data_IF_850236884774
#
_entry.id   IF_850236884774
#
_cell.length_a   1.000
_cell.length_b   1.000
_cell.length_c   1.000
_cell.angle_alpha   90.00
_cell.angle_beta   90.00
_cell.angle_gamma   90.00
#
_symmetry.space_group_name_H-M   'P 1'
#
loop_
_entity.id
_entity.type
_entity.pdbx_description
1 polymer ?
#
# COMPACT_ATOMS: atom_id res chain seq x y z
N UNK A 1 -14.59 19.66 -0.84
CA UNK A 1 -13.33 20.18 -1.33
C UNK A 1 -12.51 18.76 -2.49
N UNK A 2 -12.49 18.43 -1.79
CA UNK A 2 -11.55 16.86 -2.30
C UNK A 2 -12.31 16.40 -3.35
N UNK A 3 -13.44 15.83 -2.90
CA UNK A 3 -14.32 14.79 -3.83
C UNK A 3 -14.51 15.78 -4.94
N UNK A 4 -14.62 16.93 -4.96
CA UNK A 4 -15.23 17.51 -6.04
C UNK A 4 -14.26 17.85 -7.23
N UNK A 5 -12.90 17.50 -6.57
CA UNK A 5 -11.35 17.26 -7.58
C UNK A 5 -11.05 15.69 -7.33
N UNK A 6 -12.08 14.91 -7.44
CA UNK A 6 -12.10 12.99 -7.59
C UNK A 6 -11.09 12.18 -6.71
N UNK A 7 -10.38 13.36 -5.79
CA UNK A 7 -9.33 12.56 -5.12
C UNK A 7 -10.35 12.17 -3.03
N UNK A 8 -9.18 11.61 -2.89
CA UNK A 8 -9.79 10.95 -1.29
C UNK A 8 -8.50 10.84 0.09
N UNK A 9 -8.94 10.77 0.88
CA UNK A 9 -8.07 10.52 2.29
C UNK A 9 -8.58 9.47 2.77
N UNK A 10 -7.03 8.68 2.86
CA UNK A 10 -7.35 7.49 4.37
C UNK A 10 -6.59 7.85 5.31
N UNK A 11 -6.93 7.14 6.27
CA UNK A 11 -6.63 7.24 7.82
C UNK A 11 -7.10 6.35 8.80
N UNK A 12 -5.17 6.34 9.31
CA UNK A 12 -5.30 4.95 10.30
C UNK A 12 -3.95 5.85 11.70
N UNK A 13 -4.70 5.87 12.75
CA UNK A 13 -3.79 6.31 13.59
C UNK A 13 -3.49 7.83 13.01
N UNK A 14 -1.94 8.42 13.77
CA UNK A 14 -1.21 9.21 12.93
C UNK A 14 -0.89 8.95 11.88
N UNK A 15 -0.78 8.04 10.80
CA UNK A 15 -0.91 7.89 8.88
C UNK A 15 -2.30 8.21 8.45
N UNK A 16 -2.01 9.10 7.29
CA UNK A 16 -2.74 9.71 6.74
C UNK A 16 -1.95 9.27 5.19
N UNK A 17 -3.07 8.77 4.16
CA UNK A 17 -2.12 8.77 2.70
C UNK A 17 -3.54 9.50 1.59
N UNK A 18 -2.93 10.46 1.28
CA UNK A 18 -4.33 10.97 -0.13
C UNK A 18 -3.68 10.53 -1.09
N UNK A 19 -5.00 10.37 -1.80
CA UNK A 19 -4.93 9.94 -3.34
C UNK A 19 -5.56 11.33 -4.12
N UNK A 20 -4.88 11.76 -4.85
CA UNK A 20 -5.61 12.70 -5.84
C UNK A 20 -5.57 11.77 -7.21
N UNK A 21 -6.20 12.66 -7.58
CA UNK A 21 -6.61 12.18 -9.34
C UNK A 21 -5.73 13.57 -10.14
N UNK A 22 -4.92 12.40 -10.75
CA UNK A 22 -4.14 13.58 -11.80
C UNK A 22 -4.42 13.02 -13.20
N UNK A 23 -4.51 13.77 -14.03
CA UNK A 23 -4.41 13.61 -15.34
C UNK A 23 -3.06 12.96 -16.11
N UNK A 24 -3.58 11.89 -17.35
CA UNK A 24 -2.20 11.56 -17.17
C UNK A 24 -1.21 10.75 -16.58
N UNK A 25 -1.64 10.67 -15.41
CA UNK A 25 -1.26 9.51 -13.88
C UNK A 25 -0.22 8.39 -14.82
N UNK A 26 0.75 8.35 -14.05
CA UNK A 26 2.13 7.32 -13.78
C UNK A 26 2.10 6.58 -12.71
N UNK A 27 2.17 5.25 -12.67
CA UNK A 27 2.17 4.79 -11.22
C UNK A 27 4.06 4.84 -10.92
N UNK A 28 4.44 5.21 -9.88
CA UNK A 28 5.60 4.69 -8.98
C UNK A 28 5.78 3.38 -8.89
N UNK A 29 6.05 3.09 -9.52
CA UNK A 29 6.70 1.29 -9.83
C UNK A 29 7.94 1.61 -8.92
N UNK A 30 8.72 2.55 -8.12
CA UNK A 30 9.79 1.98 -7.25
C UNK A 30 9.77 2.52 -6.62
N UNK A 31 9.87 3.87 -6.19
CA UNK A 31 9.31 5.02 -4.99
C UNK A 31 8.14 4.62 -4.41
N UNK A 32 7.79 4.18 -3.17
CA UNK A 32 6.74 3.84 -2.55
C UNK A 32 6.83 4.13 -0.97
N UNK A 33 5.62 4.59 -0.22
CA UNK A 33 5.48 4.45 1.00
C UNK A 33 5.79 2.53 1.48
N UNK A 34 6.01 3.11 2.50
CA UNK A 34 6.16 1.74 3.65
C UNK A 34 5.14 1.60 5.01
N UNK A 35 4.18 0.52 4.77
CA UNK A 35 2.92 0.86 5.63
C UNK A 35 3.47 -0.30 6.94
N UNK A 36 3.91 0.05 8.51
CA UNK A 36 3.82 -1.15 9.33
C UNK A 36 2.71 -1.50 9.94
N UNK A 37 2.51 -2.83 9.14
CA UNK A 37 0.83 -3.22 9.69
C UNK A 37 1.04 -4.49 10.74
N UNK A 38 0.12 -3.89 11.72
CA UNK A 38 -0.02 -4.70 13.36
C UNK A 38 -0.48 -6.30 12.71
N UNK A 39 -0.87 -6.64 11.94
CA UNK A 39 -1.75 -7.66 11.90
C UNK A 39 -1.30 -8.40 10.60
N UNK A 40 0.41 -8.16 10.23
CA UNK A 40 0.91 -8.33 9.30
C UNK A 40 0.43 -10.10 8.84
N UNK A 41 0.11 -11.07 9.53
CA UNK A 41 0.38 -12.59 9.36
C UNK A 41 -1.07 -12.86 8.92
N UNK A 42 -2.28 -12.20 9.25
CA UNK A 42 -3.46 -12.21 8.95
C UNK A 42 -4.16 -11.36 7.63
N UNK A 43 -3.20 -10.50 7.73
CA UNK A 43 -3.12 -9.39 6.44
C UNK A 43 -2.86 -9.90 5.09
N UNK A 44 -1.70 -10.68 4.77
CA UNK A 44 -1.09 -11.29 4.01
C UNK A 44 -2.23 -12.05 3.02
N UNK A 45 -3.04 -13.41 3.63
CA UNK A 45 -3.18 -14.63 3.33
C UNK A 45 -4.59 -13.39 2.42
N UNK A 46 -5.45 -12.77 3.49
CA UNK A 46 -5.93 -12.53 2.65
C UNK A 46 -5.83 -11.48 1.72
N UNK A 47 -5.10 -10.72 1.26
CA UNK A 47 -4.27 -9.96 -0.36
C UNK A 47 -4.21 -10.94 -1.29
N UNK A 48 -3.92 -11.96 -0.68
CA UNK A 48 -3.81 -13.24 -1.69
C UNK A 48 -5.14 -13.70 -1.71
N UNK A 49 -5.79 -14.29 -0.79
CA UNK A 49 -7.52 -14.70 -0.81
C UNK A 49 -8.56 -13.94 -2.26
N UNK A 50 -7.71 -12.69 -1.99
CA UNK A 50 -8.61 -11.27 -2.92
C UNK A 50 -7.96 -10.85 -4.14
N UNK A 51 -7.29 -11.88 -4.51
CA UNK A 51 -6.38 -12.34 -5.71
C UNK A 51 -5.66 -11.14 -6.12
N UNK A 52 -5.10 -10.81 -4.83
CA UNK A 52 -3.94 -9.62 -4.83
C UNK A 52 -2.54 -10.07 -5.03
N UNK A 53 -1.32 -9.76 -5.56
CA UNK A 53 -0.31 -10.10 -5.96
C UNK A 53 0.44 -9.60 -4.96
N UNK A 54 0.93 -10.61 -4.21
CA UNK A 54 1.97 -10.43 -2.98
C UNK A 54 3.62 -11.16 -3.17
N UNK A 55 4.17 -9.90 -3.51
CA UNK A 55 5.68 -9.97 -3.72
C UNK A 55 6.85 -9.83 -2.54
N UNK A 56 6.73 -11.23 -1.80
CA UNK A 56 7.76 -11.48 -0.88
C UNK A 56 9.36 -11.28 -0.94
N UNK A 57 10.06 -10.52 -0.76
CA UNK A 57 11.04 -10.71 -0.82
C UNK A 57 12.06 -10.10 1.05
N UNK A 58 12.75 -11.38 1.29
CA UNK A 58 12.99 -11.26 2.42
C UNK A 58 14.40 -10.52 2.60
N UNK A 59 14.44 -9.35 3.62
CA UNK A 59 16.05 -8.99 4.14
C UNK A 59 15.71 -9.48 5.59
N UNK A 60 17.03 -9.82 6.25
CA UNK A 60 17.38 -10.50 7.28
C UNK A 60 16.83 -9.71 8.67
N UNK A 61 15.90 -9.97 8.85
CA UNK A 61 15.33 -9.23 10.15
C UNK A 61 14.29 -8.53 10.06
N UNK A 62 14.12 -8.24 8.86
CA UNK A 62 12.42 -7.08 8.63
C UNK A 62 11.60 -8.44 7.76
N UNK A 63 10.31 -8.70 8.15
CA UNK A 63 9.23 -9.27 7.40
C UNK A 63 8.70 -8.51 6.59
N UNK A 64 8.81 -8.06 5.63
CA UNK A 64 7.80 -7.34 4.48
C UNK A 64 7.80 -7.75 3.75
N UNK A 65 6.62 -7.52 2.02
CA UNK A 65 6.23 -7.58 1.22
C UNK A 65 5.49 -6.10 0.19
N UNK A 66 5.95 -6.88 -1.03
CA UNK A 66 5.25 -4.91 -1.83
C UNK A 66 4.13 -5.77 -2.61
N UNK A 67 3.42 -4.89 -2.87
CA UNK A 67 2.02 -4.95 -3.78
C UNK A 67 1.55 -3.80 -4.86
N UNK A 68 0.45 -4.09 -5.32
CA UNK A 68 0.77 -2.88 -6.12
C UNK A 68 -0.88 -2.47 -5.76
N UNK A 69 -1.20 -1.52 -5.41
CA UNK A 69 -2.50 -0.55 -5.38
C UNK A 69 -3.23 -0.63 -6.70
N UNK A 70 -4.57 -0.18 -6.86
CA UNK A 70 -5.27 -0.50 -8.46
C UNK A 70 -4.85 0.54 -9.17
N UNK A 71 -4.67 1.42 -9.34
CA UNK A 71 -3.51 2.37 -10.14
C UNK A 71 -2.15 1.61 -10.11
N UNK A 72 -1.15 0.66 -9.72
CA UNK A 72 -0.23 0.21 -10.46
C UNK A 72 0.89 0.90 -9.50
N UNK A 73 0.83 1.54 -8.50
CA UNK A 73 1.73 1.49 -7.67
C UNK A 73 2.15 1.10 -6.97
N UNK A 74 3.51 1.03 -6.73
CA UNK A 74 3.99 -0.21 -5.66
C UNK A 74 3.94 0.58 -4.24
N UNK A 75 3.45 -0.71 -3.01
CA UNK A 75 3.51 -0.02 -2.12
C UNK A 75 4.13 -1.41 -1.10
N UNK A 76 5.14 -0.95 0.45
CA UNK A 76 5.71 -1.96 1.31
C UNK A 76 5.12 -1.69 2.03
N UNK A 77 4.53 -3.39 2.41
CA UNK A 77 3.79 -3.81 3.67
C UNK A 77 5.13 -4.32 4.95
N UNK A 78 5.17 -4.23 6.02
CA UNK A 78 6.02 -4.76 6.95
C UNK A 78 5.50 -4.90 8.35
N UNK A 79 5.82 -5.60 8.61
CA UNK A 79 5.30 -6.26 9.85
C UNK A 79 5.59 -5.47 10.82
N UNK A 80 4.69 -5.12 11.45
CA UNK A 80 4.41 -5.02 12.51
C UNK A 80 4.55 -5.48 13.91
N UNK A 81 5.18 -4.62 15.20
CA UNK A 81 4.52 -5.49 16.72
C UNK A 81 3.01 -4.75 16.83
#
# INVERSE_FOLDING_TARGET
ELAKRGGCWFESGSVQIHLGVEDAFRSAKKAHPALRCSDYDALVPKLRASGIRVDEHDIPGVRRCHIYDPFGNRMELIAGC
#
